data_IF_390031977931
#
_entry.id   IF_390031977931
#
_cell.length_a   1.000
_cell.length_b   1.000
_cell.length_c   1.000
_cell.angle_alpha   90.00
_cell.angle_beta   90.00
_cell.angle_gamma   90.00
#
_symmetry.space_group_name_H-M   'P 1'
#
loop_
_entity.id
_entity.type
_entity.pdbx_description
1 polymer ?
#
# COMPACT_ATOMS: atom_id res chain seq x y z
N UNK A 1 -28.98 62.72 11.20
CA UNK A 1 -29.58 63.27 12.36
C UNK A 1 -29.57 62.04 12.75
N UNK A 2 -28.17 62.27 13.33
CA UNK A 2 -27.74 62.22 15.06
C UNK A 2 -28.61 60.82 15.67
N UNK A 3 -27.69 60.02 16.34
CA UNK A 3 -27.08 59.93 17.81
C UNK A 3 -26.31 58.79 18.24
N UNK A 4 -24.85 59.29 18.54
CA UNK A 4 -23.96 57.77 19.03
C UNK A 4 -24.84 58.17 20.07
N UNK A 5 -23.75 57.24 21.24
CA UNK A 5 -23.46 56.94 22.58
C UNK A 5 -23.26 55.40 22.71
N UNK A 6 -21.93 54.48 23.50
CA UNK A 6 -21.40 55.59 24.33
C UNK A 6 -20.71 54.29 24.89
N UNK A 7 -19.41 53.86 24.99
CA UNK A 7 -18.55 52.95 25.37
C UNK A 7 -19.03 53.11 27.49
N UNK A 8 -18.61 52.34 27.94
CA UNK A 8 -18.17 51.71 29.33
C UNK A 8 -17.68 50.68 29.82
N UNK A 9 -16.08 50.88 30.07
CA UNK A 9 -15.48 49.67 30.76
C UNK A 9 -15.88 49.77 32.24
N UNK A 10 -15.67 48.07 32.85
CA UNK A 10 -15.66 48.34 34.54
C UNK A 10 -14.58 47.00 34.24
N UNK A 11 -13.71 47.14 34.73
CA UNK A 11 -12.30 46.19 35.77
C UNK A 11 -12.68 46.11 37.12
N UNK A 12 -12.53 44.96 37.84
CA UNK A 12 -12.10 44.75 39.12
C UNK A 12 -13.01 43.02 39.19
N UNK A 13 -12.54 42.50 40.44
CA UNK A 13 -11.64 42.54 41.08
C UNK A 13 -10.93 40.68 41.67
N UNK A 14 -9.89 40.73 41.74
CA UNK A 14 -9.51 39.52 42.43
C UNK A 14 -10.28 39.11 43.67
N UNK A 15 -10.47 38.10 43.94
CA UNK A 15 -10.35 37.65 46.20
C UNK A 15 -10.20 36.07 45.95
N UNK A 16 -9.04 35.69 46.41
CA UNK A 16 -8.47 34.69 46.93
C UNK A 16 -9.20 33.61 48.24
N UNK A 17 -8.92 32.20 48.07
CA UNK A 17 -8.93 31.83 49.21
C UNK A 17 -10.51 31.03 50.33
N UNK A 18 -10.27 29.87 50.25
CA UNK A 18 -10.75 29.20 51.21
C UNK A 18 -10.30 27.69 50.69
N UNK A 19 -9.38 26.80 51.67
CA UNK A 19 -8.75 25.66 51.56
C UNK A 19 -10.06 25.01 52.50
N UNK A 20 -10.46 24.09 52.33
CA UNK A 20 -11.21 22.89 53.27
C UNK A 20 -11.52 21.64 53.16
N UNK A 21 -10.26 21.17 53.46
CA UNK A 21 -9.99 19.67 54.02
C UNK A 21 -11.63 19.04 54.61
N UNK A 22 -11.96 18.39 53.92
CA UNK A 22 -12.81 16.96 54.11
C UNK A 22 -12.46 15.57 53.29
N UNK A 23 -12.93 15.17 54.75
CA UNK A 23 -12.69 13.59 54.65
C UNK A 23 -13.75 13.24 54.53
N UNK A 24 -13.70 12.01 52.97
CA UNK A 24 -15.32 11.64 52.95
C UNK A 24 -14.82 10.26 51.68
N UNK A 25 -15.20 9.28 52.72
CA UNK A 25 -15.44 8.05 51.66
C UNK A 25 -14.85 7.29 50.56
N UNK A 26 -14.59 6.33 50.14
CA UNK A 26 -13.94 5.92 49.52
C UNK A 26 -15.06 5.36 48.27
N UNK A 27 -15.34 5.70 47.08
CA UNK A 27 -16.20 5.00 46.14
C UNK A 27 -15.20 4.13 45.71
N UNK A 28 -15.74 3.30 45.22
CA UNK A 28 -15.43 2.23 44.56
C UNK A 28 -14.82 2.58 43.04
N UNK A 29 -13.75 2.72 42.73
CA UNK A 29 -13.28 3.02 41.35
C UNK A 29 -13.34 1.88 40.29
N UNK A 30 -14.75 2.18 39.65
CA UNK A 30 -14.76 1.22 38.61
C UNK A 30 -13.63 1.47 37.55
N UNK A 31 -12.49 -0.04 37.80
CA UNK A 31 -11.92 0.04 36.56
C UNK A 31 -12.12 0.20 35.50
N UNK A 32 -11.70 1.23 34.38
CA UNK A 32 -11.98 0.88 33.02
C UNK A 32 -11.77 -0.60 32.71
N UNK A 33 -12.28 -1.34 32.04
CA UNK A 33 -11.51 -2.04 31.60
C UNK A 33 -10.47 -2.38 30.76
N UNK A 34 -9.92 -3.49 31.67
CA UNK A 34 -7.97 -3.67 30.73
C UNK A 34 -8.63 -4.21 29.65
N UNK A 35 -7.62 -3.09 28.31
CA UNK A 35 -8.14 -3.32 27.06
C UNK A 35 -7.19 -5.31 27.49
N UNK A 36 -8.24 -5.94 26.45
CA UNK A 36 -8.14 -7.54 26.54
C UNK A 36 -6.84 -7.59 25.57
N UNK A 37 -5.80 -8.61 26.02
CA UNK A 37 -4.79 -8.96 25.49
C UNK A 37 -4.73 -8.97 23.90
N UNK A 38 -4.40 -8.51 23.31
CA UNK A 38 -4.58 -8.70 22.21
C UNK A 38 -3.92 -10.18 21.72
N UNK A 39 -4.80 -11.06 21.22
CA UNK A 39 -4.71 -12.55 21.14
C UNK A 39 -3.48 -12.48 19.85
N UNK A 40 -2.51 -12.57 20.15
CA UNK A 40 -0.56 -13.14 19.47
C UNK A 40 -0.76 -14.11 18.46
N UNK A 41 -1.06 -13.64 17.50
CA UNK A 41 -0.40 -14.38 16.13
C UNK A 41 0.92 -14.05 15.74
N UNK A 42 1.37 -12.61 16.31
CA UNK A 42 2.85 -12.35 16.06
C UNK A 42 3.13 -12.19 17.29
N UNK A 43 4.52 -12.10 17.85
CA UNK A 43 5.23 -11.47 18.61
C UNK A 43 5.45 -9.90 18.80
N UNK A 44 5.12 -9.12 19.98
CA UNK A 44 5.33 -7.94 19.77
C UNK A 44 6.94 -7.88 18.97
N UNK A 45 6.88 -6.78 17.61
CA UNK A 45 8.05 -6.53 16.59
C UNK A 45 8.05 -7.00 15.54
N UNK A 46 7.35 -8.33 15.26
CA UNK A 46 7.23 -9.35 14.48
C UNK A 46 6.28 -8.95 13.34
N UNK A 47 6.49 -8.94 12.13
CA UNK A 47 5.29 -8.59 10.99
C UNK A 47 5.32 -10.73 10.88
N UNK A 48 3.65 -11.06 10.09
CA UNK A 48 3.36 -12.46 9.95
C UNK A 48 3.87 -12.26 8.30
N UNK A 49 4.79 -13.14 8.50
CA UNK A 49 5.40 -13.67 7.35
C UNK A 49 4.11 -13.98 6.56
N UNK A 50 4.21 -13.82 4.94
CA UNK A 50 3.82 -14.38 4.08
C UNK A 50 2.39 -13.81 4.28
N UNK A 51 1.86 -12.84 4.96
CA UNK A 51 0.25 -11.84 4.41
C UNK A 51 0.64 -10.84 4.18
N UNK A 52 -0.58 -10.24 3.23
CA UNK A 52 -0.12 -8.86 2.45
C UNK A 52 -1.52 -8.51 2.91
N UNK A 53 -1.66 -7.02 2.85
CA UNK A 53 -2.98 -6.75 2.83
C UNK A 53 -2.94 -5.66 1.84
N UNK A 54 -4.38 -4.30 2.19
CA UNK A 54 -4.39 -3.01 1.76
C UNK A 54 -5.74 -2.78 2.25
N UNK A 55 -5.60 -1.36 2.17
CA UNK A 55 -6.03 -0.32 3.07
C UNK A 55 -6.62 1.07 2.85
N UNK A 56 -7.74 1.08 1.64
CA UNK A 56 -8.06 2.99 1.77
C UNK A 56 -8.13 3.69 3.29
N UNK A 57 -7.51 4.10 3.34
CA UNK A 57 -7.30 5.07 4.79
C UNK A 57 -8.30 6.38 4.84
N UNK A 58 -9.23 6.51 3.91
CA UNK A 58 -9.79 7.94 3.50
C UNK A 58 -9.39 9.09 4.21
N UNK A 59 -8.27 9.64 3.57
CA UNK A 59 -7.64 10.76 4.43
C UNK A 59 -8.53 12.00 4.58
N UNK A 60 -9.23 12.15 3.41
CA UNK A 60 -10.61 13.12 3.77
C UNK A 60 -11.44 12.57 5.24
N UNK A 61 -11.46 11.56 5.58
CA UNK A 61 -12.52 11.21 6.88
C UNK A 61 -11.97 11.43 8.19
N UNK A 62 -10.83 12.26 8.06
CA UNK A 62 -10.41 13.03 9.87
C UNK A 62 -8.86 12.99 9.53
N UNK A 63 -8.16 13.13 8.38
CA UNK A 63 -7.18 13.53 8.68
C UNK A 63 -5.73 12.76 9.33
N UNK A 64 -4.87 13.60 9.57
CA UNK A 64 -4.31 13.16 10.28
C UNK A 64 -4.43 12.37 11.75
N UNK A 65 -5.33 13.12 12.70
CA UNK A 65 -5.84 12.80 14.12
C UNK A 65 -6.34 11.54 14.29
N UNK A 66 -6.18 10.94 12.96
CA UNK A 66 -6.62 9.53 13.17
C UNK A 66 -5.40 8.47 12.65
N UNK A 67 -4.60 9.00 12.69
CA UNK A 67 -3.14 7.94 12.08
C UNK A 67 -2.44 6.91 13.13
N UNK A 68 -3.02 7.21 14.08
CA UNK A 68 -2.53 6.67 15.76
C UNK A 68 -3.46 5.45 15.61
N UNK A 69 -4.81 5.30 15.23
CA UNK A 69 -5.25 4.32 15.42
C UNK A 69 -5.38 3.63 14.21
N UNK A 70 -5.14 3.77 13.04
CA UNK A 70 -4.82 3.06 11.54
C UNK A 70 -3.00 2.54 11.79
N UNK A 71 -2.52 3.27 12.72
CA UNK A 71 -1.12 1.84 12.90
C UNK A 71 -1.64 1.09 13.83
N UNK A 72 -1.89 1.15 14.74
CA UNK A 72 -2.98 0.54 15.87
C UNK A 72 -3.65 -0.55 14.55
N UNK A 73 -4.54 -0.46 13.53
CA UNK A 73 -5.36 -1.90 13.10
C UNK A 73 -4.39 -2.62 11.93
N UNK A 74 -3.30 -1.47 11.27
CA UNK A 74 -1.95 -2.39 10.81
C UNK A 74 -1.11 -3.40 11.80
N UNK A 75 -1.05 -2.38 12.86
CA UNK A 75 -0.43 -3.03 13.83
C UNK A 75 -0.86 -4.74 13.92
N UNK A 76 -2.48 -4.51 14.90
CA UNK A 76 -3.24 -5.82 14.83
C UNK A 76 -3.10 -6.93 13.17
N UNK A 77 -2.79 -6.64 12.01
CA UNK A 77 -2.88 -7.74 11.43
C UNK A 77 -1.61 -7.73 10.91
N UNK A 78 -0.36 -7.19 11.15
CA UNK A 78 0.79 -7.01 11.37
C UNK A 78 1.72 -7.75 9.85
N UNK A 79 0.73 -6.93 8.72
CA UNK A 79 1.55 -7.55 7.26
C UNK A 79 2.43 -7.46 6.97
N UNK A 80 3.46 -8.59 6.26
CA UNK A 80 4.65 -8.60 5.85
C UNK A 80 4.59 -7.28 4.53
N UNK A 81 3.22 -6.85 3.89
CA UNK A 81 3.53 -5.46 3.03
C UNK A 81 1.75 -5.53 3.20
N UNK A 82 1.66 -4.13 2.88
CA UNK A 82 0.52 -3.40 3.16
C UNK A 82 0.41 -1.95 2.24
N UNK A 83 -1.05 -1.87 0.94
CA UNK A 83 -0.98 -0.88 0.18
C UNK A 83 -1.53 0.03 0.86
N UNK A 84 -1.55 1.32 0.91
CA UNK A 84 -2.72 2.45 1.28
C UNK A 84 -3.05 3.38 0.12
N UNK A 85 -4.27 3.35 0.41
CA UNK A 85 -4.87 4.16 -0.73
C UNK A 85 -5.65 5.58 0.04
N UNK A 86 -5.26 6.33 -0.58
CA UNK A 86 -6.01 7.68 -0.08
C UNK A 86 -4.97 8.65 0.83
N UNK A 87 -3.71 8.31 0.93
CA UNK A 87 -2.97 8.77 1.59
C UNK A 87 -2.25 9.88 1.22
N UNK A 88 -2.08 10.68 2.40
CA UNK A 88 -1.10 11.62 2.53
C UNK A 88 0.58 11.25 2.73
N UNK A 89 1.65 12.11 2.18
CA UNK A 89 2.86 11.07 2.37
C UNK A 89 3.26 11.48 3.88
N UNK A 90 2.35 12.19 4.38
CA UNK A 90 3.08 13.21 5.71
C UNK A 90 2.10 11.76 6.93
N UNK A 91 0.85 11.52 6.43
CA UNK A 91 0.36 10.94 6.69
C UNK A 91 0.51 9.25 6.98
N UNK A 92 1.66 8.79 6.07
CA UNK A 92 2.51 7.44 5.67
C UNK A 92 3.49 7.70 6.66
N UNK A 93 4.36 8.36 7.08
CA UNK A 93 5.72 8.51 7.57
C UNK A 93 4.86 8.56 8.91
N UNK A 94 4.22 9.19 9.69
CA UNK A 94 2.89 9.42 10.79
C UNK A 94 3.01 8.39 11.24
N UNK A 95 2.22 7.10 10.25
CA UNK A 95 1.57 5.93 10.60
C UNK A 95 3.31 5.07 10.83
N UNK A 96 4.17 5.17 9.61
CA UNK A 96 5.00 4.15 9.72
C UNK A 96 6.10 4.70 10.93
N UNK A 97 6.07 5.89 11.66
CA UNK A 97 7.00 6.18 13.14
C UNK A 97 6.12 5.55 14.54
N UNK A 98 4.88 5.44 14.38
CA UNK A 98 4.09 4.59 14.87
C UNK A 98 4.45 3.39 15.48
N UNK A 99 3.86 2.80 14.12
CA UNK A 99 4.57 1.20 13.52
C UNK A 99 5.78 1.19 14.59
N UNK A 100 6.51 1.56 13.79
CA UNK A 100 7.99 1.08 14.51
C UNK A 100 8.09 1.49 15.75
N UNK A 101 7.90 2.65 16.55
CA UNK A 101 8.27 2.78 18.03
C UNK A 101 6.97 2.38 18.96
N UNK A 102 5.83 2.31 18.39
CA UNK A 102 5.13 1.82 19.37
C UNK A 102 4.79 0.15 19.51
N UNK A 103 4.64 -0.16 18.50
CA UNK A 103 4.74 -1.34 18.13
C UNK A 103 5.89 -2.62 17.42
N UNK A 104 6.94 -1.87 17.45
CA UNK A 104 8.19 -2.22 17.12
C UNK A 104 8.66 -3.23 15.59
N UNK A 105 7.49 -2.48 14.67
CA UNK A 105 6.73 -3.10 13.41
C UNK A 105 7.78 -1.89 12.45
N UNK A 106 8.92 -2.34 12.17
CA UNK A 106 10.02 -1.40 10.76
C UNK A 106 9.85 -1.93 9.33
N UNK A 107 8.93 -1.21 9.03
CA UNK A 107 8.52 -1.20 7.49
C UNK A 107 9.47 -0.06 6.76
N UNK A 108 10.01 -0.41 5.31
CA UNK A 108 10.13 0.75 4.47
C UNK A 108 9.19 1.04 3.55
N UNK A 109 8.89 2.39 3.49
CA UNK A 109 7.97 3.23 2.38
C UNK A 109 8.63 3.33 0.80
N UNK A 110 7.68 2.42 0.08
CA UNK A 110 7.60 3.24 -1.13
C UNK A 110 6.20 4.09 -1.31
N UNK A 111 6.63 5.36 -1.91
CA UNK A 111 5.35 6.06 -1.92
C UNK A 111 4.90 6.56 -3.50
N UNK A 112 3.75 6.40 -4.20
CA UNK A 112 3.68 7.12 -5.00
C UNK A 112 2.45 8.26 -5.04
N UNK A 113 2.66 9.34 -5.29
CA UNK A 113 1.66 10.92 -5.19
C UNK A 113 1.15 11.06 -6.86
N UNK A 114 -0.12 11.11 -6.97
CA UNK A 114 -0.91 11.19 -8.39
C UNK A 114 -1.45 12.70 -8.11
N UNK A 115 -1.23 13.27 -6.73
CA UNK A 115 -1.99 14.35 -6.43
C UNK A 115 -1.28 15.52 -5.52
N UNK A 116 -0.81 16.45 -6.14
CA UNK A 116 -0.77 17.48 -4.82
C UNK A 116 -1.40 18.31 -4.58
N UNK A 117 -1.96 18.45 -3.21
CA UNK A 117 -2.89 19.12 -2.46
C UNK A 117 -2.75 19.36 -1.50
N UNK A 118 -2.65 20.82 -1.58
CA UNK A 118 -2.31 21.75 -0.45
C UNK A 118 -3.45 21.65 1.02
N UNK A 119 -4.92 21.51 0.43
CA UNK A 119 -5.68 21.51 1.16
C UNK A 119 -6.30 20.29 2.10
N UNK A 120 -5.54 19.19 1.43
CA UNK A 120 -6.00 17.47 1.49
C UNK A 120 -4.88 17.38 2.33
N UNK A 121 -3.14 17.30 1.89
CA UNK A 121 -2.49 16.88 2.42
C UNK A 121 -1.52 18.04 3.17
N UNK A 122 -1.94 19.53 3.59
CA UNK A 122 -1.07 20.32 4.16
C UNK A 122 0.63 20.82 3.07
N UNK A 123 1.18 20.98 3.55
CA UNK A 123 2.49 21.70 2.96
C UNK A 123 2.38 23.01 3.32
N UNK A 124 3.13 23.90 2.16
CA UNK A 124 3.08 25.03 1.95
C UNK A 124 2.78 25.13 0.06
N UNK A 125 1.65 26.60 0.26
CA UNK A 125 1.43 26.83 -1.03
C UNK A 125 1.96 27.02 -2.06
N UNK A 126 3.10 26.83 -2.35
CA UNK A 126 4.08 26.68 -3.47
C UNK A 126 4.65 25.29 -3.37
N UNK A 127 4.82 24.65 -2.51
CA UNK A 127 4.98 23.24 -2.42
C UNK A 127 3.90 22.58 -1.64
N UNK A 128 3.07 21.93 -2.06
CA UNK A 128 1.64 21.32 -1.60
C UNK A 128 2.41 19.34 -1.31
N UNK A 129 1.26 19.10 0.30
CA UNK A 129 1.71 17.42 0.55
C UNK A 129 1.43 16.92 -1.05
N UNK A 130 1.74 15.73 -1.16
CA UNK A 130 1.61 14.35 -2.14
C UNK A 130 0.11 13.77 -1.48
N UNK A 131 -0.15 13.61 -2.24
CA UNK A 131 -1.76 12.93 -2.54
C UNK A 131 -1.22 11.46 -3.12
N UNK A 132 -1.97 10.33 -2.65
CA UNK A 132 -1.57 8.94 -3.49
C UNK A 132 -1.83 7.85 -3.09
N UNK A 133 -0.48 6.48 -3.03
CA UNK A 133 -0.60 5.55 -2.67
C UNK A 133 0.56 5.26 -2.09
N UNK A 134 0.68 4.36 -1.14
CA UNK A 134 1.91 3.59 -0.23
C UNK A 134 1.90 2.71 -0.27
N UNK A 135 3.31 2.02 -0.50
CA UNK A 135 3.30 0.44 0.09
C UNK A 135 4.48 0.38 0.81
N UNK A 136 4.00 -0.36 1.98
CA UNK A 136 4.79 -0.47 3.41
C UNK A 136 5.11 -2.21 2.97
N UNK A 137 6.32 -2.21 3.44
CA UNK A 137 7.36 -3.42 3.30
C UNK A 137 8.48 -4.16 4.34
N UNK A 138 8.45 -4.93 5.16
CA UNK A 138 9.15 -5.43 5.90
C UNK A 138 10.32 -5.61 5.35
N UNK A 139 10.29 -6.21 4.23
CA UNK A 139 11.63 -6.41 3.32
C UNK A 139 11.86 -5.22 2.27
N UNK A 140 13.23 -4.90 1.98
CA UNK A 140 13.71 -4.41 1.40
C UNK A 140 12.88 -4.47 -0.56
N UNK A 141 12.95 -3.07 -0.81
CA UNK A 141 12.04 -2.98 -2.08
C UNK A 141 12.96 -2.42 -3.11
N UNK A 142 12.78 -3.09 -4.48
CA UNK A 142 13.26 -2.62 -5.46
C UNK A 142 12.39 -1.80 -7.23
N UNK A 143 13.16 -1.87 -7.39
CA UNK A 143 12.60 -1.08 -9.21
C UNK A 143 10.91 -0.92 -9.01
N UNK A 144 11.25 0.40 -8.09
CA UNK A 144 10.04 1.03 -7.73
C UNK A 144 9.45 2.25 -9.09
N UNK A 145 8.35 1.82 -9.34
CA UNK A 145 7.30 2.72 -10.18
C UNK A 145 6.23 2.92 -10.02
N UNK A 146 5.82 4.72 -10.57
CA UNK A 146 4.92 5.38 -9.95
C UNK A 146 4.05 6.03 -11.41
N UNK A 147 3.02 5.26 -11.65
CA UNK A 147 2.49 5.94 -13.29
C UNK A 147 1.03 6.48 -12.81
N UNK A 148 1.09 7.82 -13.27
CA UNK A 148 -0.30 8.58 -13.10
C UNK A 148 -0.98 7.59 -14.39
N UNK A 149 -2.75 7.24 -14.44
CA UNK A 149 -2.91 6.89 -15.26
C UNK A 149 -3.45 8.44 -16.23
N UNK A 150 -3.40 8.04 -18.07
CA UNK A 150 -3.37 9.23 -18.61
C UNK A 150 -4.63 9.94 -18.44
N UNK A 151 -5.74 9.63 -17.93
CA UNK A 151 -7.52 10.03 -17.44
C UNK A 151 -7.51 9.29 -16.38
N UNK A 152 -7.67 10.45 -15.12
CA UNK A 152 -7.70 9.96 -13.45
C UNK A 152 -9.28 9.88 -13.32
N UNK A 153 -10.09 10.87 -14.25
CA UNK A 153 -11.55 11.26 -14.24
C UNK A 153 -11.91 12.28 -13.34
N UNK A 154 -12.46 11.92 -12.34
CA UNK A 154 -12.44 13.66 -11.66
C UNK A 154 -11.37 13.86 -10.45
N UNK A 155 -10.35 12.97 -10.24
CA UNK A 155 -8.82 12.89 -10.02
C UNK A 155 -8.10 12.04 -10.15
N UNK A 156 -6.82 12.28 -9.87
CA UNK A 156 -6.16 11.80 -10.52
C UNK A 156 -5.54 10.72 -10.26
N UNK A 157 -5.74 9.81 -10.59
CA UNK A 157 -5.30 8.08 -10.29
C UNK A 157 -4.08 7.77 -11.09
N UNK A 158 -3.44 6.63 -10.43
CA UNK A 158 -2.59 5.57 -10.87
C UNK A 158 -2.54 4.31 -10.39
N UNK A 159 -0.78 4.00 -10.65
CA UNK A 159 -0.66 2.59 -9.63
C UNK A 159 1.15 3.10 -9.24
N UNK A 160 1.10 2.12 -7.91
CA UNK A 160 2.46 1.97 -7.53
C UNK A 160 3.01 0.79 -7.58
N UNK A 161 3.96 0.66 -8.15
CA UNK A 161 4.78 -0.76 -7.86
C UNK A 161 6.35 -0.85 -7.37
N UNK A 162 6.14 -2.09 -6.81
CA UNK A 162 7.69 -2.80 -6.17
C UNK A 162 7.83 -3.79 -6.39
N UNK A 163 9.61 -4.11 -6.24
CA UNK A 163 9.29 -5.73 -6.53
C UNK A 163 10.11 -5.84 -4.91
N UNK A 164 9.18 -7.00 -3.76
CA UNK A 164 10.06 -7.13 -2.54
C UNK A 164 9.97 -8.57 -2.24
N UNK A 165 10.45 -8.94 -0.99
CA UNK A 165 10.49 -10.52 -0.77
C UNK A 165 8.75 -10.43 0.15
N UNK A 166 7.95 -11.43 -0.40
CA UNK A 166 6.87 -12.25 0.30
C UNK A 166 7.45 -13.48 0.37
N UNK A 167 7.13 -14.39 2.06
CA UNK A 167 7.49 -14.93 2.07
C UNK A 167 8.92 -16.11 1.59
N UNK A 168 9.81 -14.79 1.45
CA UNK A 168 11.12 -14.84 1.40
C UNK A 168 11.40 -15.42 -0.52
N UNK A 169 10.28 -15.17 -1.08
CA UNK A 169 9.95 -15.29 -2.32
C UNK A 169 10.23 -13.46 -3.41
N UNK A 170 11.07 -13.41 -4.15
CA UNK A 170 10.67 -11.91 -4.98
C UNK A 170 8.92 -11.89 -6.03
N UNK A 171 8.46 -10.75 -5.30
CA UNK A 171 7.65 -10.80 -5.69
C UNK A 171 6.66 -9.24 -6.52
N UNK A 172 6.13 -9.09 -7.30
CA UNK A 172 6.26 -7.79 -7.75
C UNK A 172 4.73 -7.43 -7.11
N UNK A 173 4.75 -6.37 -6.47
CA UNK A 173 3.70 -5.45 -5.88
C UNK A 173 2.91 -4.71 -6.46
N UNK A 174 1.95 -4.68 -6.59
CA UNK A 174 0.98 -3.36 -7.55
C UNK A 174 0.45 -2.61 -6.15
N UNK A 175 0.02 -1.42 -5.70
CA UNK A 175 -0.59 -0.40 -5.30
C UNK A 175 -1.66 0.17 -6.29
N UNK A 176 -3.13 0.24 -6.42
CA UNK A 176 -3.53 0.99 -7.42
C UNK A 176 -5.25 1.25 -6.71
N UNK A 177 -5.21 2.72 -6.81
CA UNK A 177 -7.01 3.48 -6.83
C UNK A 177 -7.37 3.95 -8.28
N UNK A 178 -8.41 3.33 -8.69
CA UNK A 178 -8.93 3.28 -9.55
C UNK A 178 -10.36 4.56 -9.76
N UNK A 179 -10.46 5.28 -10.87
CA UNK A 179 -11.62 6.34 -10.97
C UNK A 179 -12.50 6.02 -9.95
N UNK A 180 -13.38 7.16 -9.55
CA UNK A 180 -14.77 6.10 -8.46
C UNK A 180 -15.87 5.76 -9.11
N UNK A 181 -16.62 5.08 -8.62
CA UNK A 181 -18.08 3.66 -9.11
C UNK A 181 -18.99 4.74 -10.52
N UNK A 182 -19.11 6.01 -10.24
CA UNK A 182 -19.53 6.51 -11.70
C UNK A 182 -19.17 6.50 -12.86
N UNK A 183 -17.39 6.24 -13.10
CA UNK A 183 -16.52 6.79 -13.96
C UNK A 183 -16.47 5.28 -14.85
N UNK A 184 -17.11 4.41 -14.87
CA UNK A 184 -17.02 2.63 -15.68
C UNK A 184 -15.93 3.02 -16.88
N UNK A 185 -15.87 3.95 -17.67
CA UNK A 185 -15.18 3.69 -18.89
C UNK A 185 -13.70 4.36 -18.62
N UNK A 186 -13.41 5.26 -17.35
CA UNK A 186 -12.54 5.55 -17.23
C UNK A 186 -11.67 4.51 -16.82
N UNK A 187 -12.48 3.66 -15.62
CA UNK A 187 -11.85 2.60 -14.91
C UNK A 187 -11.34 1.43 -16.06
N UNK A 188 -12.53 1.11 -17.04
CA UNK A 188 -11.90 0.68 -18.20
C UNK A 188 -10.41 0.59 -18.63
N UNK A 189 -9.89 1.71 -19.36
CA UNK A 189 -9.07 2.03 -19.13
C UNK A 189 -7.83 1.98 -18.77
N UNK A 190 -8.12 2.29 -17.27
CA UNK A 190 -7.51 2.17 -16.05
C UNK A 190 -6.79 0.75 -15.70
N UNK A 191 -7.95 -0.28 -16.04
CA UNK A 191 -7.59 -1.90 -15.56
C UNK A 191 -7.18 -1.98 -16.59
N UNK A 192 -6.94 -1.72 -17.81
CA UNK A 192 -6.70 -2.37 -19.02
C UNK A 192 -5.13 -2.29 -19.12
N UNK A 193 -4.68 -0.99 -18.79
CA UNK A 193 -3.29 -0.75 -18.55
C UNK A 193 -2.57 -1.23 -17.25
N UNK A 194 -3.66 -1.28 -16.47
CA UNK A 194 -2.86 -2.24 -15.46
C UNK A 194 -2.41 -3.89 -15.11
N UNK A 195 -3.79 -4.04 -16.38
CA UNK A 195 -3.72 -5.34 -16.58
C UNK A 195 -2.35 -5.57 -17.51
N UNK A 196 -2.30 -5.10 -18.47
CA UNK A 196 -1.18 -5.15 -19.04
C UNK A 196 -0.10 -5.03 -18.56
N UNK A 197 0.60 -4.16 -17.45
CA UNK A 197 1.83 -4.60 -16.67
C UNK A 197 1.61 -5.47 -15.94
N UNK A 198 0.68 -5.84 -15.06
CA UNK A 198 0.77 -7.36 -14.58
C UNK A 198 0.80 -8.56 -15.22
N UNK A 199 0.75 -8.74 -16.70
CA UNK A 199 0.47 -9.70 -17.18
C UNK A 199 2.42 -9.89 -17.43
N UNK A 200 3.27 -9.41 -17.40
CA UNK A 200 4.75 -8.83 -17.69
C UNK A 200 5.37 -9.72 -16.90
N UNK A 201 4.28 -10.17 -15.44
CA UNK A 201 5.24 -10.67 -14.60
C UNK A 201 4.29 -11.70 -13.69
N UNK A 202 4.82 -13.29 -13.95
CA UNK A 202 4.46 -14.49 -13.44
C UNK A 202 3.92 -14.85 -12.20
N UNK A 203 4.73 -13.92 -11.47
CA UNK A 203 4.43 -13.84 -9.88
C UNK A 203 3.69 -12.04 -9.53
N UNK A 204 2.93 -12.00 -9.72
CA UNK A 204 2.58 -10.24 -8.90
C UNK A 204 1.11 -10.30 -7.90
N UNK A 205 1.15 -9.67 -7.14
CA UNK A 205 0.30 -8.95 -5.99
C UNK A 205 -0.10 -7.67 -6.66
N UNK A 206 -1.45 -7.47 -6.60
CA UNK A 206 -2.44 -6.61 -7.06
C UNK A 206 -3.61 -5.95 -5.94
N UNK A 207 -3.02 -5.08 -5.16
CA UNK A 207 -3.62 -4.50 -3.96
C UNK A 207 -4.18 -3.06 -4.58
N UNK A 208 -5.23 -2.79 -4.08
CA UNK A 208 -6.03 -1.43 -4.06
C UNK A 208 -7.41 -1.45 -4.49
N UNK A 209 -7.73 -0.19 -4.33
CA UNK A 209 -9.51 0.63 -4.08
C UNK A 209 -9.54 0.36 -5.87
N UNK A 210 -10.08 -0.68 -6.05
CA UNK A 210 -11.00 -0.45 -7.74
C UNK A 210 -11.86 0.43 -7.91
N UNK A 211 -12.84 0.82 -7.28
CA UNK A 211 -14.14 1.51 -6.86
C UNK A 211 -14.98 0.77 -7.82
N UNK A 212 -15.17 -0.44 -8.25
CA UNK A 212 -16.26 -1.50 -8.81
C UNK A 212 -16.37 -2.65 -7.63
N UNK A 213 -17.50 -3.22 -8.34
CA UNK A 213 -18.44 -4.26 -7.96
C UNK A 213 -17.78 -5.17 -8.49
N UNK A 214 -17.73 -6.68 -7.96
CA UNK A 214 -16.97 -7.84 -8.60
C UNK A 214 -17.56 -8.26 -10.16
N UNK A 215 -18.67 -7.89 -10.35
CA UNK A 215 -19.62 -7.88 -11.72
C UNK A 215 -19.08 -6.90 -13.07
N UNK A 216 -18.79 -5.64 -12.50
CA UNK A 216 -18.48 -4.60 -12.89
C UNK A 216 -17.57 -4.67 -14.17
N UNK A 217 -18.42 -4.98 -15.35
CA UNK A 217 -17.59 -5.57 -16.50
C UNK A 217 -15.43 -5.07 -16.83
N UNK A 218 -15.97 -3.98 -15.97
CA UNK A 218 -14.56 -3.10 -16.46
C UNK A 218 -13.33 -3.68 -15.70
N UNK A 219 -13.89 -4.36 -14.75
CA UNK A 219 -12.85 -5.58 -14.10
C UNK A 219 -12.29 -6.95 -14.67
N UNK A 220 -13.13 -7.02 -15.97
CA UNK A 220 -13.14 -8.30 -16.85
C UNK A 220 -11.69 -8.67 -16.87
N UNK A 221 -10.57 -7.72 -17.40
CA UNK A 221 -9.15 -8.14 -17.68
C UNK A 221 -8.20 -8.49 -16.20
N UNK A 222 -8.49 -8.11 -15.03
CA UNK A 222 -8.05 -8.10 -14.00
C UNK A 222 -8.35 -9.84 -13.68
N UNK A 223 -9.84 -10.06 -13.72
CA UNK A 223 -10.40 -11.36 -13.36
C UNK A 223 -9.91 -12.51 -14.21
N UNK A 224 -9.58 -12.38 -15.79
CA UNK A 224 -8.75 -13.25 -16.49
C UNK A 224 -7.58 -13.26 -16.39
N UNK A 225 -6.81 -12.54 -15.63
CA UNK A 225 -5.54 -12.62 -15.39
C UNK A 225 -4.92 -12.97 -14.02
N UNK A 226 -6.00 -12.54 -12.73
CA UNK A 226 -5.45 -13.05 -11.65
C UNK A 226 -6.64 -13.43 -11.01
N UNK A 227 -6.48 -14.48 -9.61
CA UNK A 227 -7.20 -14.61 -8.90
C UNK A 227 -8.08 -13.48 -7.64
N UNK A 228 -8.71 -13.34 -7.15
CA UNK A 228 -9.10 -12.50 -5.93
C UNK A 228 -8.74 -13.27 -4.88
N UNK A 229 -8.44 -13.05 -3.63
CA UNK A 229 -8.23 -13.97 -2.77
C UNK A 229 -9.52 -14.37 -2.00
N UNK A 230 -10.94 -13.32 -1.83
CA UNK A 230 -11.85 -14.05 -1.58
C UNK A 230 -12.81 -15.55 -2.26
N UNK A 231 -12.51 -16.74 -1.61
CA UNK A 231 -12.50 -18.01 -2.11
C UNK A 231 -13.89 -17.71 -2.76
N UNK A 232 -14.81 -16.99 -2.54
CA UNK A 232 -16.19 -17.29 -2.89
C UNK A 232 -16.54 -16.22 -3.48
N UNK A 233 -15.75 -15.32 -4.21
CA UNK A 233 -16.14 -14.23 -4.52
C UNK A 233 -15.32 -14.11 -6.13
N UNK A 234 -16.18 -14.33 -7.51
CA UNK A 234 -16.41 -14.51 -8.48
C UNK A 234 -17.60 -13.58 -9.21
N UNK A 235 -17.05 -12.95 -10.67
CA UNK A 235 -17.98 -12.33 -11.11
C UNK A 235 -19.15 -13.33 -11.79
N UNK A 236 -20.11 -13.00 -12.13
CA UNK A 236 -21.39 -13.94 -12.36
C UNK A 236 -21.15 -14.22 -13.81
N UNK A 237 -20.45 -13.45 -14.57
CA UNK A 237 -19.89 -13.81 -15.88
C UNK A 237 -18.91 -15.35 -16.13
N UNK A 238 -18.21 -15.18 -15.39
CA UNK A 238 -17.28 -16.54 -15.10
C UNK A 238 -18.04 -18.04 -14.67
N UNK A 239 -19.43 -17.71 -13.93
CA UNK A 239 -20.12 -18.79 -13.52
C UNK A 239 -19.65 -18.96 -11.65
N UNK A 240 -19.72 -17.12 -11.08
CA UNK A 240 -19.74 -17.19 -10.01
C UNK A 240 -20.88 -16.63 -9.45
N UNK A 241 -20.59 -16.48 -7.98
CA UNK A 241 -21.58 -15.30 -7.52
C UNK A 241 -21.34 -14.21 -6.64
N UNK A 242 -21.15 -12.86 -7.18
CA UNK A 242 -20.99 -11.59 -6.75
C UNK A 242 -21.43 -11.35 -5.26
N UNK A 243 -22.65 -12.02 -5.41
CA UNK A 243 -23.33 -11.98 -3.97
C UNK A 243 -22.82 -12.42 -2.62
N UNK A 244 -22.19 -13.20 -3.14
CA UNK A 244 -21.08 -13.90 -1.74
C UNK A 244 -19.63 -13.53 -1.92
N UNK A 245 -19.85 -12.54 -2.37
CA UNK A 245 -18.37 -11.86 -1.96
C UNK A 245 -18.19 -11.35 -0.55
N UNK A 246 -17.32 -11.29 0.47
CA UNK A 246 -17.30 -9.85 1.06
C UNK A 246 -16.70 -8.99 1.27
N UNK A 247 -17.91 -8.15 1.37
CA UNK A 247 -17.92 -6.84 1.54
C UNK A 247 -16.92 -6.10 2.18
N UNK A 248 -16.16 -5.00 1.71
CA UNK A 248 -14.96 -4.16 2.20
C UNK A 248 -15.39 -2.72 2.29
N UNK A 249 -16.53 -2.32 2.36
CA UNK A 249 -17.32 -0.80 2.72
C UNK A 249 -17.64 -0.57 3.82
N UNK A 250 -18.23 0.40 4.46
CA UNK A 250 -19.08 0.37 5.56
C UNK A 250 -20.68 0.56 4.85
N UNK A 251 -20.67 0.65 3.58
CA UNK A 251 -21.97 0.78 2.49
C UNK A 251 -22.46 -0.35 2.26
N UNK A 252 -21.54 -1.51 2.98
CA UNK A 252 -21.96 -3.06 1.69
C UNK A 252 -20.79 -3.42 0.54
N UNK A 253 -20.26 -2.66 0.15
CA UNK A 253 -20.00 -3.08 -1.15
C UNK A 253 -18.27 -3.59 -1.05
N UNK A 254 -18.15 -4.32 -2.24
CA UNK A 254 -16.65 -4.97 -2.33
C UNK A 254 -16.30 -3.97 -3.36
N UNK A 255 -14.96 -3.06 -3.07
CA UNK A 255 -14.08 -2.43 -4.08
C UNK A 255 -12.34 -2.52 -3.48
N UNK A 256 -12.21 -3.13 -2.15
CA UNK A 256 -10.92 -3.32 -2.38
C UNK A 256 -10.46 -4.98 -2.66
N UNK A 257 -9.61 -5.24 -3.26
CA UNK A 257 -9.02 -6.54 -3.67
C UNK A 257 -7.55 -6.94 -3.44
N UNK A 258 -7.28 -8.14 -3.37
CA UNK A 258 -5.85 -8.58 -3.11
C UNK A 258 -6.02 -9.54 -4.53
N UNK A 259 -5.74 -9.49 -5.47
CA UNK A 259 -5.85 -10.05 -6.81
C UNK A 259 -4.15 -10.69 -6.81
N UNK A 260 -4.02 -12.20 -6.97
CA UNK A 260 -2.82 -12.76 -7.06
C UNK A 260 -2.68 -13.67 -8.65
N UNK A 261 -1.49 -13.28 -8.95
CA UNK A 261 -1.16 -14.20 -10.33
C UNK A 261 -0.02 -14.76 -9.78
N UNK A 262 -0.11 -16.44 -10.06
CA UNK A 262 0.82 -17.19 -9.95
C UNK A 262 1.08 -17.38 -8.61
N UNK A 263 0.33 -17.10 -7.47
CA UNK A 263 0.24 -17.62 -6.07
C UNK A 263 -1.26 -17.66 -5.47
N UNK A 264 -1.14 -18.61 -4.48
CA UNK A 264 -2.00 -19.09 -3.98
C UNK A 264 -2.63 -18.66 -2.53
N UNK A 265 -3.47 -18.17 -2.08
CA UNK A 265 -3.94 -17.61 -1.04
C UNK A 265 -3.95 -18.66 -0.07
N UNK A 266 -4.27 -18.53 1.26
CA UNK A 266 -4.14 -19.44 2.66
C UNK A 266 -5.77 -18.88 3.34
N UNK A 267 -5.90 -17.30 3.24
CA UNK A 267 -6.83 -16.99 3.91
C UNK A 267 -7.04 -15.79 3.53
N UNK A 268 -8.53 -14.94 3.84
CA UNK A 268 -9.14 -14.10 3.39
C UNK A 268 -9.84 -13.79 4.69
N UNK A 269 -9.47 -12.07 5.00
CA UNK A 269 -9.94 -11.59 5.98
C UNK A 269 -10.25 -10.54 6.19
N UNK A 270 -11.60 -9.61 6.39
CA UNK A 270 -12.08 -7.97 6.02
C UNK A 270 -11.97 -7.66 7.40
N UNK A 271 -11.43 -6.95 7.93
CA UNK A 271 -11.62 -6.47 9.41
C UNK A 271 -12.34 -4.74 9.35
N UNK A 272 -13.52 -4.56 9.69
CA UNK A 272 -14.33 -3.23 9.85
C UNK A 272 -13.00 -2.02 10.77
N UNK A 273 -13.10 -0.85 10.54
CA UNK A 273 -11.98 0.05 11.07
C UNK A 273 -12.76 0.93 11.36
N UNK A 274 -13.16 1.66 12.73
CA UNK A 274 -13.56 3.25 12.53
C UNK A 274 -12.80 4.31 12.53
N UNK A 275 -11.67 3.89 11.74
CA UNK A 275 -10.55 5.27 11.12
C UNK A 275 -10.81 5.02 9.63
N UNK A 276 -11.77 4.53 8.87
CA UNK A 276 -11.35 4.84 7.57
C UNK A 276 -13.08 4.42 7.22
N UNK A 277 -14.13 4.82 6.51
CA UNK A 277 -15.16 3.97 5.77
C UNK A 277 -14.74 2.74 4.64
N UNK A 278 -13.44 2.56 4.54
CA UNK A 278 -13.03 0.99 3.94
C UNK A 278 -12.67 0.08 4.79
N UNK A 279 -12.32 -1.46 4.69
CA UNK A 279 -12.35 -1.93 5.70
C UNK A 279 -10.72 -2.70 5.12
N UNK A 280 -9.55 -3.12 6.53
CA UNK A 280 -8.24 -3.20 6.43
C UNK A 280 -8.85 -4.66 5.46
N UNK A 281 -8.44 -4.84 4.91
CA UNK A 281 -8.31 -6.49 3.89
C UNK A 281 -6.67 -6.76 4.10
N UNK A 282 -7.05 -8.37 4.53
CA UNK A 282 -5.60 -8.85 4.63
C UNK A 282 -5.73 -10.37 4.37
N UNK A 283 -4.61 -11.22 3.60
CA UNK A 283 -4.47 -12.36 3.14
C UNK A 283 -2.89 -13.20 3.41
N UNK A 284 -3.31 -14.17 4.23
CA UNK A 284 -1.68 -15.24 3.82
C UNK A 284 -1.78 -15.89 2.85
N UNK A 285 -0.35 -15.57 2.50
CA UNK A 285 -0.73 -16.60 1.24
C UNK A 285 0.44 -18.02 1.79
N UNK A 286 0.03 -18.89 0.45
CA UNK A 286 0.73 -20.03 0.51
C UNK A 286 2.36 -20.41 0.61
N UNK A 287 3.08 -20.78 2.09
CA UNK A 287 3.84 -20.23 1.91
C UNK A 287 4.74 -21.46 0.35
N UNK A 288 5.71 -21.06 -0.13
CA UNK A 288 6.47 -22.23 -0.66
C UNK A 288 7.81 -22.29 0.64
N UNK A 289 7.73 -23.71 0.75
CA UNK A 289 9.14 -24.25 1.88
C UNK A 289 10.23 -22.97 1.18
N UNK A 290 10.45 -22.35 2.81
CA UNK A 290 11.24 -21.27 3.10
C UNK A 290 13.21 -22.04 2.71
N UNK A 291 13.53 -21.52 1.58
CA UNK A 291 14.59 -21.90 1.60
C UNK A 291 15.48 -20.76 2.71
N UNK A 292 16.18 -22.09 3.86
CA UNK A 292 16.90 -20.94 4.93
C UNK A 292 18.27 -20.59 4.53
N UNK A 293 18.42 -19.67 3.76
CA UNK A 293 19.14 -18.47 3.32
C UNK A 293 20.19 -18.59 4.75
N UNK A 294 20.70 -19.61 4.93
CA UNK A 294 21.67 -19.40 6.22
C UNK A 294 22.37 -20.58 6.94
N UNK A 295 22.74 -21.78 6.05
CA UNK A 295 23.83 -22.46 6.10
C UNK A 295 24.58 -22.83 5.48
N UNK A 296 24.86 -22.97 4.20
CA UNK A 296 25.87 -23.33 3.11
C UNK A 296 26.93 -22.42 3.21
N UNK A 297 27.55 -21.19 3.94
CA UNK A 297 28.35 -20.41 4.03
C UNK A 297 29.08 -21.33 4.81
N UNK A 298 29.86 -22.44 5.10
CA UNK A 298 30.73 -22.46 6.45
C UNK A 298 31.17 -24.09 5.85
N UNK A 299 31.16 -24.29 4.59
CA UNK A 299 31.63 -25.62 4.56
C UNK A 299 32.77 -25.50 3.01
N UNK A 300 32.93 -24.29 2.81
CA UNK A 300 33.99 -24.66 1.86
C UNK A 300 35.54 -24.01 2.26
N UNK A 301 36.05 -23.97 3.18
CA UNK A 301 36.95 -23.34 3.73
C UNK A 301 37.91 -24.70 4.80
N UNK A 302 38.37 -25.57 3.73
CA UNK A 302 38.96 -26.52 4.39
C UNK A 302 39.11 -27.31 3.19
N UNK A 303 40.18 -27.55 2.52
CA UNK A 303 40.90 -28.99 2.25
C UNK A 303 41.53 -28.64 0.55
N UNK A 304 42.43 -28.15 0.16
CA UNK A 304 43.53 -28.80 -0.45
C UNK A 304 44.52 -27.60 -0.95
N UNK A 305 45.47 -28.34 -0.15
CA UNK A 305 46.76 -28.06 -0.69
C UNK A 305 47.19 -29.31 -1.31
N UNK A 306 48.07 -29.25 -2.75
CA UNK A 306 48.87 -30.04 -3.39
C UNK A 306 48.69 -30.10 -4.83
N UNK A 307 49.98 -29.79 -5.52
CA UNK A 307 50.48 -30.45 -6.81
C UNK A 307 49.77 -29.57 -7.92
N UNK A 308 51.32 -28.74 -8.70
CA UNK A 308 51.12 -28.29 -10.04
C UNK A 308 52.09 -29.09 -10.20
N UNK A 309 51.75 -29.16 -12.04
CA UNK A 309 52.91 -28.85 -12.73
C UNK A 309 52.42 -28.67 -14.43
N UNK A 310 52.92 -27.46 -14.81
CA UNK A 310 53.27 -27.93 -15.96
C UNK A 310 52.53 -27.54 -17.88
N UNK A 311 52.81 -26.59 -17.73
CA UNK A 311 53.03 -25.85 -19.71
C UNK A 311 51.79 -26.68 -20.36
N UNK A 312 51.35 -25.43 -21.35
CA UNK A 312 51.88 -25.28 -22.75
C UNK A 312 51.40 -24.22 -23.42
N UNK A 313 51.80 -23.15 -23.72
CA UNK A 313 51.49 -21.87 -24.53
C UNK A 313 50.60 -22.63 -26.11
N UNK A 314 49.60 -22.40 -26.38
CA UNK A 314 49.46 -21.94 -28.14
C UNK A 314 48.89 -20.62 -28.09
N UNK A 315 49.72 -19.74 -28.76
CA UNK A 315 48.95 -18.73 -29.45
C UNK A 315 48.07 -18.97 -30.66
N UNK A 316 47.00 -18.25 -30.65
CA UNK A 316 46.81 -17.71 -32.38
C UNK A 316 45.73 -16.79 -32.30
N UNK A 317 46.26 -15.51 -32.84
CA UNK A 317 45.83 -14.48 -33.81
C UNK A 317 44.55 -14.72 -34.69
N UNK A 318 44.55 -13.12 -34.09
CA UNK A 318 43.25 -11.61 -34.44
C UNK A 318 43.00 -12.34 -35.92
N UNK A 319 41.69 -12.21 -36.03
CA UNK A 319 41.45 -11.71 -37.27
C UNK A 319 40.03 -10.30 -36.96
N UNK A 320 40.63 -8.98 -37.33
CA UNK A 320 39.99 -7.91 -37.88
C UNK A 320 39.26 -8.48 -39.58
N UNK A 321 37.53 -7.65 -39.32
CA UNK A 321 36.90 -7.00 -40.52
C UNK A 321 35.98 -6.66 -40.28
N UNK A 322 35.90 -5.06 -40.60
CA UNK A 322 35.68 -4.52 -41.68
C UNK A 322 33.67 -4.17 -41.70
N UNK A 323 33.19 -3.26 -40.88
CA UNK A 323 33.05 -2.02 -41.58
C UNK A 323 31.98 -2.48 -42.62
N UNK A 324 30.52 -1.91 -42.23
CA UNK A 324 29.39 -1.43 -42.97
C UNK A 324 28.87 -0.15 -42.65
N UNK A 325 29.03 1.51 -42.66
CA UNK A 325 28.15 2.36 -43.07
C UNK A 325 26.56 1.95 -43.91
N UNK A 326 25.70 2.78 -43.62
CA UNK A 326 23.97 2.12 -44.13
C UNK A 326 23.71 4.20 -43.84
N UNK A 327 23.73 4.68 -45.23
CA UNK A 327 23.80 5.95 -45.02
C UNK A 327 22.00 6.48 -44.94
N UNK A 328 22.42 8.03 -44.56
CA UNK A 328 20.35 8.77 -44.64
C UNK A 328 19.90 9.12 -45.95
N UNK A 329 18.66 8.42 -45.85
CA UNK A 329 18.01 9.31 -46.75
C UNK A 329 16.56 9.24 -46.31
N UNK A 330 15.55 10.57 -46.48
CA UNK A 330 15.82 11.83 -47.11
C UNK A 330 14.19 11.83 -47.03
N UNK A 331 14.55 13.18 -46.49
CA UNK A 331 12.92 14.03 -46.07
C UNK A 331 11.96 14.13 -47.66
N UNK A 332 10.42 14.13 -47.00
CA UNK A 332 9.55 14.79 -47.76
C UNK A 332 8.56 15.72 -46.79
N UNK A 333 8.36 16.85 -47.37
CA UNK A 333 7.21 17.56 -46.46
C UNK A 333 6.27 17.48 -47.88
N UNK A 334 4.76 17.09 -47.81
CA UNK A 334 3.78 17.41 -48.52
C UNK A 334 2.87 18.19 -47.82
N UNK A 335 2.62 19.51 -47.60
CA UNK A 335 1.04 20.54 -47.74
C UNK A 335 0.44 20.07 -49.03
N UNK A 336 -0.93 19.63 -48.13
CA UNK A 336 -2.27 20.69 -49.24
C UNK A 336 -3.43 19.96 -48.80
N UNK A 337 -4.30 20.53 -48.62
CA UNK A 337 -5.21 21.79 -48.23
C UNK A 337 -5.78 21.74 -46.79
#
# INVERSE_FOLDING_TARGET
MVLRRGARWAAGAMAAVCMALLLGAGAPSRGLPLARPLSSDAAAGEVVPDRVGTWNICNPCGGSGLNFGRATEIATAAPQVIALQEACVRDVEEIRTYLEEVYGLVYRVAYGSVLRNWNRCGGLPWRPGGFGQAILSAAPMTDRVSVEYPDGGSEDRGYLAVTTLVGGRPVRVFDTHLAERRQGEVRAGQVAMLAAEVARHDRAIVLGDFNAVPDAPELGPMWALARDTDPGCRPSAVGGDAGTCTTTTDWNSKFDYVFLRGITPRTHRVRPSPYSDHHLLHTDLRGGTAVRAGQDAGALASGVSAGIPGAASRRTRSRRSSGREWRRAGRRRTTRR
#
